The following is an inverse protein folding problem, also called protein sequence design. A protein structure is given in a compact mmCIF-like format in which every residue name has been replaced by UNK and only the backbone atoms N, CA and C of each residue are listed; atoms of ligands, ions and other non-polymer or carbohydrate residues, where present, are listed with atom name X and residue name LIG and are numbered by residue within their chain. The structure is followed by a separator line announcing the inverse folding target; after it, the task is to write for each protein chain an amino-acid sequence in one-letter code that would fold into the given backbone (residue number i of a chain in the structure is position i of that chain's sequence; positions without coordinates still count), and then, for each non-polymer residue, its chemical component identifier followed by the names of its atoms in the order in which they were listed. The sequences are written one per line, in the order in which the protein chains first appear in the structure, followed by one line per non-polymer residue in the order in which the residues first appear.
data_IF_164614785770
#
_entry.id   IF_164614785770
#
_cell.length_a   1.000
_cell.length_b   1.000
_cell.length_c   1.000
_cell.angle_alpha   90.00
_cell.angle_beta   90.00
_cell.angle_gamma   90.00
#
_symmetry.space_group_name_H-M   'P 1'
#
loop_
_entity.id
_entity.type
_entity.pdbx_description
1 polymer ?
#
# COMPACT_ATOMS: atom_id res chain seq x y z
N UNK A 1 -17.40 9.55 -19.18
CA UNK A 1 -17.21 9.12 -17.83
C UNK A 1 -17.15 7.44 -17.84
N UNK A 2 -16.21 7.25 -17.68
CA UNK A 2 -16.06 5.75 -17.06
C UNK A 2 -15.94 5.72 -16.01
N UNK A 3 -16.62 4.80 -14.95
CA UNK A 3 -17.46 5.00 -13.92
C UNK A 3 -15.90 4.38 -13.15
N UNK A 4 -15.86 5.16 -11.67
CA UNK A 4 -15.13 4.72 -10.65
C UNK A 4 -15.89 3.52 -10.01
N UNK A 5 -16.67 2.44 -10.38
CA UNK A 5 -17.26 1.58 -9.97
C UNK A 5 -16.42 0.32 -9.84
N UNK A 6 -15.10 0.12 -10.48
CA UNK A 6 -14.84 -1.35 -10.55
C UNK A 6 -13.83 -1.90 -9.60
N UNK A 7 -13.38 -0.58 -9.02
CA UNK A 7 -12.46 -1.27 -8.10
C UNK A 7 -12.56 -1.25 -6.90
N UNK A 8 -14.06 -0.34 -6.30
CA UNK A 8 -14.52 -0.40 -4.74
C UNK A 8 -15.85 -1.17 -5.15
N UNK A 9 -15.81 -2.21 -4.10
CA UNK A 9 -16.72 -2.60 -3.71
C UNK A 9 -16.80 -2.69 -2.03
N UNK A 10 -18.76 -1.80 -1.88
CA UNK A 10 -18.76 -1.41 -0.38
C UNK A 10 -17.79 -0.36 0.27
N UNK A 11 -17.42 0.45 -0.80
CA UNK A 11 -16.89 1.40 0.07
C UNK A 11 -15.23 1.13 0.21
N UNK A 12 -14.62 0.07 0.34
CA UNK A 12 -13.54 -0.40 0.29
C UNK A 12 -12.31 -0.13 -0.89
N UNK A 13 -11.75 0.85 -0.69
CA UNK A 13 -10.20 0.86 -2.28
C UNK A 13 -9.79 0.01 -2.25
N UNK A 14 -9.30 -0.75 -2.81
CA UNK A 14 -8.34 -2.22 -3.16
C UNK A 14 -6.97 -1.99 -4.03
N UNK A 15 -6.08 -1.60 -3.35
CA UNK A 15 -4.55 -1.23 -4.08
C UNK A 15 -3.36 -2.29 -3.82
N UNK A 16 -2.96 -2.25 -4.91
CA UNK A 16 -1.76 -2.93 -4.77
C UNK A 16 -0.50 -2.10 -5.30
N UNK A 17 0.59 -2.35 -4.25
CA UNK A 17 1.62 -1.60 -4.49
C UNK A 17 2.70 -2.65 -5.42
N UNK A 18 3.20 -1.91 -6.58
CA UNK A 18 4.14 -2.77 -7.55
C UNK A 18 5.20 -1.86 -8.15
N UNK A 19 6.54 -2.46 -8.32
CA UNK A 19 7.38 -1.62 -8.64
C UNK A 19 7.56 -2.31 -10.43
N UNK A 20 7.65 -1.25 -11.10
CA UNK A 20 7.79 -1.42 -12.68
C UNK A 20 8.42 -2.16 -13.05
N UNK A 21 9.77 -2.61 -12.79
CA UNK A 21 10.44 -3.50 -13.10
C UNK A 21 9.93 -5.06 -12.45
N UNK A 22 9.13 -5.01 -11.65
CA UNK A 22 8.66 -6.34 -11.29
C UNK A 22 7.13 -6.89 -11.60
N UNK A 23 7.16 -6.80 -13.30
CA UNK A 23 5.96 -7.03 -13.86
C UNK A 23 5.59 -9.04 -13.18
N UNK A 24 6.54 -9.77 -12.96
CA UNK A 24 6.12 -10.97 -12.62
C UNK A 24 5.38 -10.94 -11.51
N UNK A 25 5.42 -10.74 -10.33
CA UNK A 25 4.95 -10.51 -9.03
C UNK A 25 3.98 -9.70 -9.18
N UNK A 26 3.70 -8.73 -9.95
CA UNK A 26 2.29 -8.14 -10.57
C UNK A 26 1.44 -9.43 -11.05
N UNK A 27 1.67 -9.83 -11.68
CA UNK A 27 1.46 -11.13 -11.91
C UNK A 27 0.83 -11.85 -11.06
N UNK A 28 1.63 -12.51 -10.61
CA UNK A 28 1.26 -13.45 -9.52
C UNK A 28 0.29 -13.24 -8.04
N UNK A 29 0.15 -11.84 -8.00
CA UNK A 29 -1.21 -11.38 -6.90
C UNK A 29 -2.25 -10.80 -7.57
N UNK A 30 -2.41 -10.43 -8.83
CA UNK A 30 -3.29 -10.55 -9.78
C UNK A 30 -4.46 -11.90 -9.82
N UNK A 31 -3.47 -12.36 -10.24
CA UNK A 31 -4.03 -14.30 -10.50
C UNK A 31 -4.75 -14.74 -9.02
N UNK A 32 -4.20 -14.56 -7.32
CA UNK A 32 -4.47 -14.67 -6.70
C UNK A 32 -6.06 -13.88 -6.14
N UNK A 33 -6.10 -12.70 -6.84
CA UNK A 33 -6.88 -11.61 -6.62
C UNK A 33 -8.17 -11.90 -7.48
N UNK A 34 -8.08 -12.07 -8.90
CA UNK A 34 -8.67 -12.34 -9.81
C UNK A 34 -9.64 -13.49 -9.47
N UNK A 35 -9.15 -14.86 -9.00
CA UNK A 35 -9.71 -16.19 -8.42
C UNK A 35 -10.48 -16.34 -7.42
N UNK A 36 -10.33 -14.97 -6.25
CA UNK A 36 -11.57 -14.93 -5.81
C UNK A 36 -12.62 -13.92 -6.04
N UNK A 37 -12.60 -13.54 -7.21
CA UNK A 37 -13.18 -12.04 -8.03
C UNK A 37 -12.94 -11.00 -7.39
N UNK A 38 -12.20 -10.22 -6.42
CA UNK A 38 -11.57 -9.09 -6.46
C UNK A 38 -10.65 -8.19 -7.19
N UNK A 39 -11.60 -7.66 -7.47
CA UNK A 39 -10.96 -5.94 -8.65
C UNK A 39 -10.61 -5.14 -7.47
N UNK A 40 -9.08 -4.84 -7.63
CA UNK A 40 -8.19 -4.13 -7.55
C UNK A 40 -7.70 -2.48 -8.36
N UNK A 41 -6.79 -1.69 -8.00
CA UNK A 41 -5.79 -0.45 -8.64
C UNK A 41 -4.80 -1.05 -8.07
N UNK A 42 -3.68 -0.51 -9.48
CA UNK A 42 -2.11 -0.90 -9.21
C UNK A 42 -1.96 0.52 -8.94
N UNK A 43 -0.65 0.80 -7.91
CA UNK A 43 -0.44 1.72 -7.37
C UNK A 43 1.60 1.43 -7.95
N UNK A 44 2.19 2.32 -8.96
CA UNK A 44 2.97 2.26 -8.70
C UNK A 44 3.99 2.82 -7.92
N UNK A 45 4.89 1.56 -7.30
CA UNK A 45 5.72 1.72 -5.96
C UNK A 45 6.69 2.88 -6.50
N UNK A 46 7.32 3.52 -5.66
CA UNK A 46 8.70 4.04 -5.58
C UNK A 46 9.61 3.26 -5.91
N UNK A 47 10.33 3.31 -6.38
CA UNK A 47 11.59 2.72 -6.29
C UNK A 47 12.94 3.46 -6.03
N UNK A 48 13.36 2.85 -4.68
CA UNK A 48 14.97 3.44 -3.94
C UNK A 48 16.12 3.58 -4.81
N UNK A 49 15.95 3.54 -5.79
CA UNK A 49 17.61 3.08 -6.88
C UNK A 49 17.29 4.31 -7.48
N UNK A 50 16.05 4.95 -7.65
CA UNK A 50 15.84 5.96 -8.70
C UNK A 50 15.74 7.18 -7.83
N UNK A 51 15.39 7.17 -6.23
CA UNK A 51 15.79 8.69 -5.03
C UNK A 51 16.69 8.68 -5.08
N UNK A 52 17.07 10.36 -5.60
CA UNK A 52 18.16 11.44 -5.64
C UNK A 52 18.45 11.44 -4.10
N UNK A 53 19.78 12.18 -3.56
CA UNK A 53 20.42 11.99 -2.73
C UNK A 53 20.03 13.03 -1.92
N UNK A 54 19.63 13.91 -2.60
CA UNK A 54 18.74 15.09 -2.16
C UNK A 54 17.35 15.18 -1.75
N UNK A 55 16.73 13.99 -2.63
CA UNK A 55 15.24 13.44 -1.61
C UNK A 55 15.22 12.80 -0.20
N UNK A 56 16.42 12.13 -0.46
CA UNK A 56 17.31 11.04 0.64
C UNK A 56 17.03 12.42 2.05
N UNK A 57 17.77 13.40 1.69
CA UNK A 57 18.02 14.36 2.75
C UNK A 57 16.76 14.80 3.40
N UNK A 58 16.45 14.91 2.46
CA UNK A 58 15.23 15.69 3.23
C UNK A 58 14.14 14.86 3.96
N UNK A 59 14.04 13.81 3.96
CA UNK A 59 13.12 12.36 4.31
C UNK A 59 14.14 12.33 5.07
N UNK A 60 15.27 12.41 5.55
CA UNK A 60 15.71 12.04 6.71
C UNK A 60 15.85 12.92 8.00
N UNK A 61 14.70 13.20 8.08
CA UNK A 61 14.30 14.63 9.36
C UNK A 61 14.99 14.20 10.66
N UNK A 62 15.82 14.41 11.41
CA UNK A 62 16.42 14.47 12.96
C UNK A 62 15.27 13.39 13.43
N UNK A 63 15.44 12.39 13.51
CA UNK A 63 14.44 11.72 14.47
C UNK A 63 15.36 11.88 16.29
N UNK A 64 14.88 12.76 17.22
CA UNK A 64 15.28 13.05 18.59
C UNK A 64 14.56 11.81 18.94
N UNK A 65 15.02 10.37 18.82
CA UNK A 65 14.91 9.71 19.96
C UNK A 65 16.11 9.31 20.91
N UNK A 66 15.93 8.67 21.70
CA UNK A 66 17.12 8.59 22.72
C UNK A 66 17.94 7.73 22.09
N UNK A 67 18.78 7.51 22.03
CA UNK A 67 20.00 6.75 21.55
C UNK A 67 20.44 5.97 22.02
N UNK A 68 19.50 5.32 22.86
CA UNK A 68 19.77 4.05 23.74
C UNK A 68 18.01 3.03 22.65
N UNK A 69 17.63 3.82 22.04
CA UNK A 69 16.44 2.79 21.51
C UNK A 69 16.88 2.83 19.77
N UNK A 70 17.70 3.52 19.42
CA UNK A 70 17.99 3.66 17.91
C UNK A 70 18.95 3.00 17.61
N UNK A 71 18.95 1.72 17.14
CA UNK A 71 19.99 1.03 16.11
C UNK A 71 21.10 1.53 15.15
N UNK A 72 19.89 2.46 14.11
CA UNK A 72 20.70 3.29 13.42
C UNK A 72 20.05 4.72 13.26
N UNK A 73 20.64 5.48 12.80
CA UNK A 73 20.27 6.86 12.70
C UNK A 73 19.14 7.52 10.97
N UNK A 74 19.81 6.60 10.54
CA UNK A 74 19.28 7.11 8.80
C UNK A 74 18.56 5.88 8.28
N UNK A 75 17.62 6.34 7.45
CA UNK A 75 16.59 5.17 6.86
C UNK A 75 17.12 4.54 5.78
N UNK A 76 17.16 3.42 4.79
CA UNK A 76 17.93 3.43 3.99
C UNK A 76 16.69 3.72 2.96
N UNK A 77 17.45 3.90 1.40
CA UNK A 77 16.61 4.11 0.63
C UNK A 77 15.44 3.61 -0.34
N UNK A 78 15.78 1.63 0.14
CA UNK A 78 14.50 1.02 0.13
C UNK A 78 13.46 1.61 0.98
N UNK A 79 13.51 1.85 2.24
CA UNK A 79 12.50 2.08 3.33
C UNK A 79 11.98 3.16 3.09
N UNK A 80 12.68 4.20 2.56
CA UNK A 80 12.55 5.47 2.39
C UNK A 80 11.06 5.42 1.80
N UNK A 81 11.87 4.88 -0.09
CA UNK A 81 10.30 4.81 -0.73
C UNK A 81 9.51 3.28 -0.77
N UNK A 82 9.92 2.50 0.30
CA UNK A 82 8.22 1.69 1.27
C UNK A 82 7.50 2.77 1.65
N UNK A 83 7.34 3.57 2.68
CA UNK A 83 7.34 4.52 3.12
C UNK A 83 6.42 5.31 2.26
N UNK A 84 7.14 6.36 1.31
CA UNK A 84 6.68 7.34 0.42
C UNK A 84 5.87 6.69 -1.17
N UNK A 85 5.71 5.01 -0.77
CA UNK A 85 4.68 4.32 -1.73
C UNK A 85 3.44 3.97 -0.86
N UNK A 86 3.29 4.03 0.53
CA UNK A 86 2.46 3.94 1.09
C UNK A 86 1.32 5.01 1.38
N UNK A 87 2.31 6.31 1.71
CA UNK A 87 2.03 7.66 1.23
C UNK A 87 0.92 7.95 0.10
N UNK A 88 1.60 7.37 -1.07
CA UNK A 88 0.69 7.60 -2.05
C UNK A 88 -0.38 6.65 -2.36
N UNK A 89 -0.80 6.06 -1.30
CA UNK A 89 -1.51 5.24 -0.91
C UNK A 89 -2.62 6.02 0.13
N UNK A 90 -2.01 6.41 0.62
CA UNK A 90 -2.60 7.35 1.71
C UNK A 90 -3.30 8.69 0.88
N UNK A 91 -3.14 9.06 -0.04
CA UNK A 91 -3.61 10.06 -1.25
C UNK A 91 -4.61 9.49 -1.71
N UNK A 92 -4.33 8.52 -2.15
CA UNK A 92 -5.33 7.89 -3.85
C UNK A 92 -6.25 7.17 -2.78
N UNK A 93 -6.99 6.76 -1.46
CA UNK A 93 -8.05 6.28 -0.70
C UNK A 93 -8.71 7.81 -0.38
N UNK A 94 -7.69 9.14 0.19
CA UNK A 94 -8.50 10.57 0.53
C UNK A 94 -9.25 11.06 -0.78
N UNK A 95 -8.60 10.99 -2.07
CA UNK A 95 -9.07 11.24 -3.33
C UNK A 95 -10.01 10.76 -3.46
N UNK A 96 -10.12 9.06 -3.23
CA UNK A 96 -11.36 7.54 -3.97
C UNK A 96 -12.67 8.60 -3.08
N UNK A 97 -12.61 9.10 -1.69
CA UNK A 97 -13.98 9.03 -0.88
C UNK A 97 -14.12 7.89 -0.24
N UNK A 98 -13.78 6.87 -0.64
CA UNK A 98 -13.84 5.18 0.31
C UNK A 98 -13.39 5.77 1.29
N UNK A 99 -14.25 5.10 2.42
CA UNK A 99 -14.26 5.17 3.80
C UNK A 99 -12.60 4.36 4.09
N UNK A 100 -12.57 3.12 3.44
CA UNK A 100 -11.72 2.21 3.64
C UNK A 100 -10.49 1.99 2.27
N UNK A 101 -9.22 1.98 3.11
CA UNK A 101 -8.56 1.31 1.72
C UNK A 101 -7.80 0.18 2.36
N UNK A 102 -7.47 -0.97 1.83
CA UNK A 102 -7.02 -2.28 1.92
C UNK A 102 -5.98 -1.76 0.74
N UNK A 103 -4.70 -1.85 1.40
CA UNK A 103 -3.24 -2.01 0.53
C UNK A 103 -2.47 -2.88 0.90
N UNK A 104 -1.80 -3.92 -0.39
CA UNK A 104 -1.91 -4.60 -0.16
C UNK A 104 -0.02 -4.49 -0.95
N UNK A 105 1.24 -5.29 -0.75
CA UNK A 105 2.34 -5.15 -1.60
C UNK A 105 2.37 -6.98 -2.69
N UNK A 106 3.17 -6.65 -3.58
CA UNK A 106 3.11 -7.86 -4.56
C UNK A 106 3.74 -9.30 -4.30
N UNK A 107 4.70 -8.88 -3.18
CA UNK A 107 4.62 -10.34 -3.00
C UNK A 107 4.11 -11.29 -1.57
N UNK A 108 2.93 -10.38 -1.54
CA UNK A 108 1.91 -11.98 -0.51
C UNK A 108 1.48 -12.78 -1.13
N UNK A 109 0.88 -13.98 -0.10
CA UNK A 109 -0.13 -15.26 -0.45
C UNK A 109 -0.94 -14.90 0.18
N UNK A 110 -2.28 -14.46 -0.69
CA UNK A 110 -3.55 -14.20 0.15
C UNK A 110 -4.09 -15.80 0.55
N UNK A 111 -4.65 -15.49 1.76
CA UNK A 111 -6.05 -16.69 2.24
C UNK A 111 -6.94 -17.27 1.53
N UNK A 112 -7.18 -18.41 1.29
CA UNK A 112 -8.26 -19.01 0.44
C UNK A 112 -9.76 -18.27 0.87
N UNK A 113 -9.86 -17.68 2.35
CA UNK A 113 -10.84 -16.72 2.81
C UNK A 113 -10.49 -15.11 2.93
N UNK A 114 -9.83 -15.13 1.85
CA UNK A 114 -9.17 -13.36 1.83
C UNK A 114 -10.33 -12.50 1.22
N UNK A 115 -11.23 -13.01 0.61
CA UNK A 115 -12.21 -12.35 0.19
C UNK A 115 -13.43 -11.65 1.76
N UNK A 116 -13.67 -12.52 2.29
CA UNK A 116 -14.41 -12.08 3.22
C UNK A 116 -13.81 -10.72 4.45
N UNK A 117 -12.47 -10.60 4.23
CA UNK A 117 -12.39 -9.46 4.53
C UNK A 117 -11.72 -8.07 3.83
N UNK A 118 -11.67 -8.36 2.32
CA UNK A 118 -11.47 -7.43 1.31
C UNK A 118 -12.56 -7.02 0.97
N UNK A 119 -13.99 -6.90 1.01
CA UNK A 119 -15.27 -6.59 0.59
C UNK A 119 -16.27 -6.41 1.89
N UNK A 120 -15.73 -6.33 2.97
CA UNK A 120 -16.88 -6.09 4.11
C UNK A 120 -15.81 -5.24 5.46
N UNK A 121 -16.41 -4.07 5.99
CA UNK A 121 -15.54 -3.46 7.23
C UNK A 121 -16.25 -4.21 8.32
N UNK A 122 -17.70 -4.63 8.21
CA UNK A 122 -18.34 -4.93 9.43
C UNK A 122 -17.53 -5.71 10.42
N UNK A 123 -16.33 -6.66 9.96
CA UNK A 123 -15.51 -7.09 10.79
C UNK A 123 -14.63 -6.76 11.65
N UNK A 124 -14.52 -5.31 11.93
CA UNK A 124 -13.45 -3.66 12.06
C UNK A 124 -14.31 -3.68 13.18
N UNK A 125 -13.51 -3.45 14.72
CA UNK A 125 -13.92 -3.25 15.79
C UNK A 125 -14.28 -1.07 15.23
N UNK A 126 -15.52 -0.74 16.82
CA UNK A 126 -16.01 0.33 16.79
C UNK A 126 -14.77 0.95 16.93
N UNK A 127 -14.29 2.50 16.52
CA UNK A 127 -13.32 3.20 17.27
C UNK A 127 -11.86 2.83 16.04
N UNK A 128 -11.52 2.06 15.82
CA UNK A 128 -10.41 1.34 14.85
C UNK A 128 -10.05 2.45 13.93
N UNK A 129 -8.89 2.63 13.44
CA UNK A 129 -8.72 3.58 12.10
C UNK A 129 -7.83 3.13 11.60
N UNK A 130 -6.67 1.53 11.67
CA UNK A 130 -5.95 1.19 11.55
C UNK A 130 -5.70 -0.27 11.67
N UNK A 131 -5.72 -1.14 10.81
CA UNK A 131 -5.47 -2.63 11.30
C UNK A 131 -4.10 -2.93 10.88
#
# INVERSE_FOLDING_TARGET
MVGNDVVTNNGILRLVINLDRSPERLRSISQQLVAQDLHFERLPAVDGRKLAQEELSRLEAPYDAPEKFVFRKALWPNEIACFLSHAACWERLVKSGCEWGLIMEDDIVLSPRFKLFATSSEWIPEGVRVI
#
